data_IF_282962073180
#
_entry.id   IF_282962073180
#
_cell.length_a   1.000
_cell.length_b   1.000
_cell.length_c   1.000
_cell.angle_alpha   90.00
_cell.angle_beta   90.00
_cell.angle_gamma   90.00
#
_symmetry.space_group_name_H-M   'P 1'
#
loop_
_entity.id
_entity.type
_entity.pdbx_description
1 polymer ?
#
# COMPACT_ATOMS: atom_id res chain seq x y z
N UNK A 1 -29.50 -14.43 -58.75
CA UNK A 1 -29.25 -15.76 -58.06
C UNK A 1 -27.58 -15.28 -57.40
N UNK A 2 -26.75 -15.53 -58.10
CA UNK A 2 -25.38 -14.93 -58.50
C UNK A 2 -25.28 -13.84 -57.15
N UNK A 3 -25.43 -13.09 -57.71
CA UNK A 3 -25.29 -11.79 -56.90
C UNK A 3 -25.84 -11.95 -55.05
N UNK A 4 -26.65 -12.75 -54.77
CA UNK A 4 -27.35 -12.38 -53.82
C UNK A 4 -26.42 -13.64 -53.11
N UNK A 5 -26.07 -14.82 -53.62
CA UNK A 5 -24.92 -15.57 -53.02
C UNK A 5 -23.68 -14.66 -52.71
N UNK A 6 -23.12 -13.72 -53.09
CA UNK A 6 -21.55 -13.17 -53.37
C UNK A 6 -21.95 -12.27 -52.46
N UNK A 7 -23.00 -11.13 -52.18
CA UNK A 7 -23.15 -10.46 -51.04
C UNK A 7 -23.38 -11.19 -49.40
N UNK A 8 -24.09 -12.73 -49.68
CA UNK A 8 -24.02 -13.15 -48.39
C UNK A 8 -22.62 -13.59 -47.97
N UNK A 9 -21.81 -14.63 -48.60
CA UNK A 9 -20.64 -14.54 -48.47
C UNK A 9 -19.79 -13.73 -47.92
N UNK A 10 -19.52 -12.34 -49.02
CA UNK A 10 -19.56 -11.47 -48.35
C UNK A 10 -19.43 -11.07 -46.70
N UNK A 11 -21.10 -11.14 -46.00
CA UNK A 11 -21.48 -10.66 -45.08
C UNK A 11 -20.28 -11.35 -44.06
N UNK A 12 -20.71 -13.07 -44.47
CA UNK A 12 -20.50 -13.80 -43.38
C UNK A 12 -19.07 -13.77 -43.10
N UNK A 13 -18.47 -13.63 -44.44
CA UNK A 13 -16.82 -13.30 -43.76
C UNK A 13 -16.35 -12.22 -43.42
N UNK A 14 -17.06 -10.98 -43.66
CA UNK A 14 -16.94 -9.95 -42.16
C UNK A 14 -17.25 -10.14 -41.09
N UNK A 15 -18.48 -11.07 -41.14
CA UNK A 15 -19.11 -11.36 -39.45
C UNK A 15 -17.44 -12.40 -38.94
N UNK A 16 -17.49 -13.34 -39.78
CA UNK A 16 -15.89 -14.34 -38.90
C UNK A 16 -15.05 -12.97 -39.07
N UNK A 17 -14.12 -12.47 -39.61
CA UNK A 17 -13.60 -11.19 -40.13
C UNK A 17 -13.39 -10.63 -38.63
N UNK A 18 -15.01 -9.74 -38.59
CA UNK A 18 -15.24 -9.11 -36.82
C UNK A 18 -15.06 -10.16 -35.64
N UNK A 19 -15.70 -11.70 -35.93
CA UNK A 19 -15.32 -12.44 -34.82
C UNK A 19 -14.00 -12.23 -34.23
N UNK A 20 -13.33 -13.17 -34.88
CA UNK A 20 -11.64 -13.36 -34.80
C UNK A 20 -11.33 -11.94 -34.55
N UNK A 21 -11.23 -10.57 -34.58
CA UNK A 21 -11.02 -9.56 -34.31
C UNK A 21 -11.13 -9.02 -32.95
N UNK A 22 -12.62 -9.62 -32.39
CA UNK A 22 -13.21 -9.51 -30.93
C UNK A 22 -12.95 -10.61 -30.38
N UNK A 23 -12.90 -12.03 -31.08
CA UNK A 23 -12.06 -13.17 -29.88
C UNK A 23 -10.51 -12.74 -29.65
N UNK A 24 -10.24 -12.03 -30.87
CA UNK A 24 -8.50 -12.19 -30.39
C UNK A 24 -7.77 -10.65 -29.43
N UNK A 25 -9.02 -9.97 -28.91
CA UNK A 25 -8.96 -9.43 -28.15
C UNK A 25 -8.71 -9.57 -26.54
N UNK A 26 -8.73 -10.94 -26.31
CA UNK A 26 -8.46 -11.96 -24.82
C UNK A 26 -7.51 -13.01 -24.78
N UNK A 27 -6.40 -13.11 -25.86
CA UNK A 27 -5.26 -13.71 -26.30
C UNK A 27 -4.06 -12.91 -25.65
N UNK A 28 -3.91 -12.35 -24.04
CA UNK A 28 -2.70 -11.51 -22.93
C UNK A 28 -2.12 -12.77 -23.54
N UNK A 29 -0.95 -12.42 -24.53
CA UNK A 29 0.16 -13.31 -24.87
C UNK A 29 1.18 -13.09 -23.26
N UNK A 30 1.28 -15.00 -22.63
CA UNK A 30 1.87 -15.51 -21.83
C UNK A 30 3.13 -15.06 -21.98
N UNK A 31 3.99 -14.62 -22.63
CA UNK A 31 5.08 -14.32 -23.10
C UNK A 31 5.19 -12.12 -22.13
N UNK A 32 4.00 -11.83 -22.64
CA UNK A 32 3.98 -10.12 -21.89
C UNK A 32 3.68 -9.90 -20.10
N UNK A 33 3.16 -11.14 -20.36
CA UNK A 33 2.44 -11.87 -19.11
C UNK A 33 3.71 -11.90 -17.80
N UNK A 34 4.54 -13.03 -18.06
CA UNK A 34 6.34 -12.84 -18.04
C UNK A 34 6.99 -11.95 -17.76
N UNK A 35 6.73 -11.47 -18.97
CA UNK A 35 7.23 -9.89 -18.87
C UNK A 35 7.19 -9.09 -17.71
N UNK A 36 6.20 -8.81 -17.78
CA UNK A 36 5.42 -7.68 -16.63
C UNK A 36 5.48 -7.87 -15.43
N UNK A 37 5.53 -9.36 -15.33
CA UNK A 37 5.85 -10.05 -13.74
C UNK A 37 7.25 -10.14 -13.26
N UNK A 38 8.17 -9.79 -14.14
CA UNK A 38 9.62 -10.28 -14.24
C UNK A 38 10.08 -8.73 -14.20
N UNK A 39 9.39 -7.58 -14.47
CA UNK A 39 9.51 -6.06 -14.70
C UNK A 39 8.95 -5.41 -13.05
N UNK A 40 8.15 -6.40 -12.51
CA UNK A 40 7.42 -6.21 -11.32
C UNK A 40 8.41 -6.20 -10.17
N UNK A 41 8.98 -7.93 -10.31
CA UNK A 41 9.98 -8.64 -9.29
C UNK A 41 11.02 -7.84 -9.47
N UNK A 42 12.23 -7.35 -10.35
CA UNK A 42 13.30 -6.70 -10.31
C UNK A 42 12.37 -4.94 -9.58
N UNK A 43 11.49 -4.33 -9.96
CA UNK A 43 11.18 -3.71 -9.37
C UNK A 43 11.21 -3.51 -8.01
N UNK A 44 10.55 -4.42 -7.06
CA UNK A 44 10.42 -5.17 -5.71
C UNK A 44 11.43 -5.29 -5.12
N UNK A 45 12.69 -5.67 -5.66
CA UNK A 45 13.81 -6.00 -5.26
C UNK A 45 15.19 -5.14 -5.19
N UNK A 46 14.92 -4.04 -6.34
CA UNK A 46 16.09 -2.78 -6.37
C UNK A 46 15.07 -1.56 -5.09
N UNK A 47 13.60 -1.66 -5.30
CA UNK A 47 13.02 -0.87 -3.88
C UNK A 47 13.18 -0.85 -2.55
N UNK A 48 13.37 -2.77 -2.21
CA UNK A 48 14.04 -2.84 -0.87
C UNK A 48 15.15 -2.79 -0.65
N UNK A 49 16.21 -2.57 -1.63
CA UNK A 49 17.62 -2.18 -1.59
C UNK A 49 18.05 -0.76 -1.35
N UNK A 50 17.44 0.13 -2.17
CA UNK A 50 16.83 1.40 -2.48
C UNK A 50 16.50 1.94 -0.53
N UNK A 51 15.85 1.31 0.03
CA UNK A 51 15.02 1.69 0.87
C UNK A 51 15.86 1.50 1.84
N UNK A 52 16.59 0.11 1.65
CA UNK A 52 18.02 -0.66 2.95
C UNK A 52 19.03 0.61 2.81
N UNK A 53 19.37 1.09 1.38
CA UNK A 53 20.58 1.94 1.63
C UNK A 53 20.54 3.33 1.89
N UNK A 54 18.54 3.77 1.88
CA UNK A 54 18.60 5.43 2.01
C UNK A 54 18.72 5.99 0.91
N UNK A 55 18.45 5.50 -0.20
CA UNK A 55 17.93 5.75 -1.88
C UNK A 55 16.61 6.32 -1.62
N UNK A 56 16.15 7.04 -1.27
CA UNK A 56 14.66 6.98 -0.90
C UNK A 56 13.67 7.59 -2.02
N UNK A 57 14.64 8.34 -2.94
CA UNK A 57 13.69 9.31 -4.38
C UNK A 57 13.57 7.88 -5.35
N UNK A 58 14.50 7.04 -5.64
CA UNK A 58 14.74 5.37 -5.85
C UNK A 58 13.63 4.74 -5.54
N UNK A 59 13.83 4.35 -4.14
CA UNK A 59 13.51 3.44 -3.26
C UNK A 59 11.15 3.56 -3.75
N UNK A 60 11.54 5.11 -3.22
CA UNK A 60 9.37 5.30 -3.95
C UNK A 60 9.34 4.98 -4.93
N UNK A 61 10.22 5.19 -5.88
CA UNK A 61 9.75 5.16 -7.25
C UNK A 61 9.14 3.76 -7.57
N UNK A 62 10.49 3.00 -7.16
CA UNK A 62 10.29 1.40 -7.57
C UNK A 62 9.13 0.74 -6.71
N UNK A 63 9.28 1.17 -5.52
CA UNK A 63 8.22 0.36 -4.57
C UNK A 63 6.50 1.08 -5.06
N UNK A 64 6.31 2.39 -5.42
CA UNK A 64 5.00 2.65 -5.93
C UNK A 64 4.81 1.92 -7.19
N UNK A 65 5.67 1.84 -8.41
CA UNK A 65 5.29 1.02 -9.91
C UNK A 65 5.26 -0.39 -8.78
N UNK A 66 5.96 -0.58 -8.24
CA UNK A 66 5.00 -2.31 -7.40
C UNK A 66 4.13 -2.35 -6.65
N UNK A 67 3.25 -1.54 -6.14
CA UNK A 67 2.29 -1.30 -5.63
C UNK A 67 1.17 -1.60 -6.46
N UNK A 68 1.35 -0.23 -7.52
CA UNK A 68 0.09 -0.24 -8.80
C UNK A 68 -0.09 -1.39 -9.45
N UNK A 69 1.28 -2.65 -9.75
CA UNK A 69 1.08 -3.59 -9.95
C UNK A 69 0.35 -4.73 -9.24
N UNK A 70 0.77 -4.85 -8.30
CA UNK A 70 0.59 -5.93 -6.94
C UNK A 70 -0.46 -6.37 -6.89
N UNK A 71 -1.43 -7.26 -6.65
CA UNK A 71 -2.65 -7.83 -5.89
C UNK A 71 -2.95 -7.33 -4.42
N UNK A 72 -1.68 -7.44 -3.71
CA UNK A 72 -1.57 -7.32 -2.03
C UNK A 72 -0.68 -6.05 -2.12
N UNK A 73 -0.69 -4.85 -2.79
CA UNK A 73 0.32 -3.85 -2.25
C UNK A 73 0.78 -3.15 -1.37
N UNK A 74 0.33 -3.83 0.26
CA UNK A 74 0.00 -2.83 1.23
C UNK A 74 1.97 -2.85 1.20
N UNK A 75 2.60 -3.58 1.68
CA UNK A 75 4.15 -3.90 1.72
C UNK A 75 4.69 -2.44 1.06
N UNK A 76 4.22 -2.23 -0.46
CA UNK A 76 5.24 -1.63 -1.23
C UNK A 76 4.87 -0.24 -1.04
N UNK A 77 3.20 0.05 -0.92
CA UNK A 77 3.26 1.31 -0.50
C UNK A 77 3.33 1.91 1.01
N UNK A 78 3.73 0.99 2.00
CA UNK A 78 4.18 1.91 3.33
C UNK A 78 5.50 1.58 3.04
N UNK A 79 6.06 1.26 2.46
CA UNK A 79 7.48 1.30 1.47
C UNK A 79 8.10 2.67 1.21
N UNK A 80 6.72 2.84 0.29
CA UNK A 80 6.99 4.03 -0.97
C UNK A 80 6.62 5.79 0.03
N UNK A 81 5.56 5.08 0.86
CA UNK A 81 5.05 6.45 2.06
C UNK A 81 6.27 6.46 2.65
N UNK A 82 6.94 5.61 3.34
CA UNK A 82 8.31 5.93 4.17
C UNK A 82 9.28 6.52 3.75
N UNK A 83 9.68 6.15 2.04
CA UNK A 83 10.68 6.76 1.09
C UNK A 83 10.11 8.29 0.73
N UNK A 84 9.32 8.27 0.67
CA UNK A 84 8.41 10.18 0.34
C UNK A 84 8.90 11.09 1.65
N UNK A 85 8.43 10.47 3.14
CA UNK A 85 8.44 10.91 4.27
C UNK A 85 9.79 11.02 4.56
N UNK A 86 11.20 10.01 4.30
CA UNK A 86 12.20 10.34 4.64
C UNK A 86 12.87 11.41 3.58
N UNK A 87 11.85 11.78 2.45
CA UNK A 87 12.50 13.02 2.10
C UNK A 87 11.94 14.27 1.70
N UNK A 88 10.92 14.36 3.33
CA UNK A 88 9.92 15.54 3.64
C UNK A 88 9.20 16.08 2.46
N UNK A 89 8.55 14.62 2.08
CA UNK A 89 7.39 14.76 1.16
C UNK A 89 6.48 14.29 2.33
N UNK A 90 5.80 14.75 2.52
CA UNK A 90 4.87 14.25 3.72
C UNK A 90 3.00 14.15 3.08
N UNK A 91 3.14 15.19 2.50
CA UNK A 91 1.49 15.14 1.73
C UNK A 91 1.68 13.77 1.00
N UNK A 92 2.72 13.76 0.40
CA UNK A 92 2.38 12.10 -1.15
C UNK A 92 3.11 11.03 0.09
N UNK A 93 3.48 11.05 1.08
CA UNK A 93 3.83 10.17 2.05
C UNK A 93 2.19 9.48 2.52
N UNK A 94 1.43 10.53 3.09
CA UNK A 94 -0.27 10.50 3.36
C UNK A 94 -0.90 9.75 2.36
N UNK A 95 -0.59 10.57 1.44
CA UNK A 95 -1.40 10.28 0.14
C UNK A 95 -1.15 8.43 -0.14
N UNK A 96 0.07 8.36 -0.23
CA UNK A 96 0.22 7.14 -0.71
C UNK A 96 -0.38 5.49 0.60
N UNK A 97 -0.22 6.55 1.62
CA UNK A 97 -1.60 5.75 2.79
C UNK A 97 -2.89 5.52 2.53
N UNK A 98 -3.58 6.50 2.27
CA UNK A 98 -5.00 6.72 1.80
C UNK A 98 -4.85 5.72 0.21
N UNK A 99 -4.20 5.79 -0.53
CA UNK A 99 -3.85 4.62 -1.40
C UNK A 99 -3.95 3.17 -1.53
N UNK A 100 -3.32 3.08 -0.18
CA UNK A 100 -2.88 1.42 0.61
C UNK A 100 -4.47 1.72 1.37
N UNK A 101 -5.12 2.10 1.83
CA UNK A 101 -6.27 1.75 2.61
C UNK A 101 -7.01 1.55 1.25
N UNK A 102 -7.26 2.41 0.53
CA UNK A 102 -8.13 2.36 -0.75
C UNK A 102 -8.43 0.38 -1.11
N UNK A 103 -7.24 0.16 -1.13
CA UNK A 103 -6.67 -0.95 -2.26
C UNK A 103 -6.83 -2.46 -1.00
N UNK A 104 -6.79 -2.20 -0.16
CA UNK A 104 -6.91 -2.98 1.35
C UNK A 104 -7.36 -2.69 2.87
N UNK A 105 -8.74 -2.43 2.45
CA UNK A 105 -9.12 -1.46 3.67
C UNK A 105 -9.60 -2.37 5.07
N UNK A 106 -8.91 -3.87 4.70
CA UNK A 106 -8.31 -4.87 5.80
C UNK A 106 -7.52 -4.68 6.69
N UNK A 107 -6.28 -3.72 5.53
CA UNK A 107 -5.01 -3.45 6.23
C UNK A 107 -5.26 -2.26 7.67
N UNK A 108 -6.05 -1.44 7.84
CA UNK A 108 -6.60 -0.05 8.20
C UNK A 108 -5.42 -0.33 9.81
N UNK A 109 -6.04 -1.07 10.35
CA UNK A 109 -4.83 -1.08 11.47
C UNK A 109 -3.36 -0.97 11.05
N UNK A 110 -2.80 -1.36 10.62
CA UNK A 110 -1.41 -1.62 9.82
C UNK A 110 -0.87 -0.22 9.15
N UNK A 111 -1.66 -0.20 8.37
CA UNK A 111 -1.65 1.32 8.04
C UNK A 111 -1.49 2.34 9.09
N UNK A 112 -2.24 2.48 9.68
CA UNK A 112 -2.76 3.54 11.00
C UNK A 112 -1.46 3.45 11.72
N UNK A 113 -0.91 2.59 12.33
CA UNK A 113 0.57 2.07 13.04
C UNK A 113 1.83 2.80 12.34
N UNK A 114 1.28 2.68 10.59
CA UNK A 114 2.77 3.01 10.26
C UNK A 114 2.67 4.09 9.76
N UNK A 115 1.33 5.09 10.01
CA UNK A 115 0.97 6.55 10.07
C UNK A 115 1.26 7.13 11.11
N UNK A 116 1.01 6.77 12.29
CA UNK A 116 1.72 6.99 12.90
C UNK A 116 3.15 7.25 13.56
N UNK A 117 3.86 6.09 13.41
CA UNK A 117 5.44 5.94 12.97
C UNK A 117 6.15 6.72 12.09
N UNK A 118 5.64 7.03 10.90
CA UNK A 118 5.71 8.69 10.15
C UNK A 118 5.48 9.89 10.70
N UNK A 119 4.37 9.69 11.12
CA UNK A 119 3.98 11.51 12.03
C UNK A 119 5.50 11.68 13.23
N UNK A 120 5.40 10.79 13.81
CA UNK A 120 6.45 10.97 14.93
C UNK A 120 7.64 10.82 14.64
N UNK A 121 8.19 10.17 13.23
CA UNK A 121 9.64 10.33 12.92
C UNK A 121 9.55 11.83 12.34
N UNK A 122 8.53 12.64 11.52
CA UNK A 122 8.32 13.80 11.10
C UNK A 122 8.24 15.16 12.38
N UNK A 123 8.29 14.55 13.57
CA UNK A 123 8.12 15.39 14.75
C UNK A 123 6.69 16.20 15.09
N UNK A 124 5.35 15.19 14.09
CA UNK A 124 3.95 15.55 14.22
C UNK A 124 3.42 14.74 15.43
N UNK A 125 3.73 14.83 16.53
CA UNK A 125 3.40 14.11 17.41
C UNK A 125 1.80 14.35 18.28
N UNK A 126 1.32 15.32 17.60
CA UNK A 126 -0.34 15.93 17.61
C UNK A 126 -0.93 14.77 16.77
N UNK A 127 -0.62 15.18 15.74
CA UNK A 127 -1.08 13.75 14.67
C UNK A 127 -1.07 12.31 14.87
N UNK A 128 0.47 12.33 15.30
CA UNK A 128 0.69 10.59 15.90
C UNK A 128 -0.87 10.38 17.04
N UNK A 129 -0.55 10.96 17.91
CA UNK A 129 -1.62 11.00 18.98
C UNK A 129 -3.06 10.47 18.63
N UNK A 130 -3.61 11.52 17.96
CA UNK A 130 -4.89 11.28 17.64
C UNK A 130 -5.55 10.17 16.52
N UNK A 131 -4.19 9.28 15.78
CA UNK A 131 -4.49 8.55 15.14
C UNK A 131 -4.28 7.30 15.95
N UNK A 132 -3.00 7.55 17.39
CA UNK A 132 -3.21 6.29 17.97
C UNK A 132 -3.95 6.17 18.71
N UNK A 133 -5.28 6.86 19.17
CA UNK A 133 -6.15 7.02 20.12
C UNK A 133 -6.78 6.60 18.96
N UNK A 134 -7.73 6.92 17.95
CA UNK A 134 -8.17 6.45 17.27
C UNK A 134 -8.53 5.16 17.11
N UNK A 135 -7.26 4.20 16.82
CA UNK A 135 -6.40 2.88 16.68
C UNK A 135 -7.23 1.91 17.90
N UNK A 136 -6.84 2.54 19.24
CA UNK A 136 -7.32 2.28 20.72
C UNK A 136 -8.44 2.47 20.76
N UNK A 137 -9.44 3.42 20.60
CA UNK A 137 -11.28 2.78 20.46
C UNK A 137 -11.55 1.84 19.96
N UNK A 138 -11.22 1.41 19.02
CA UNK A 138 -11.22 0.27 18.12
C UNK A 138 -10.95 -0.92 18.23
N UNK A 139 -9.54 -0.73 18.69
CA UNK A 139 -8.70 -1.92 19.05
C UNK A 139 -7.79 -1.89 20.38
N UNK A 140 -9.01 -1.87 21.31
CA UNK A 140 -8.03 -1.51 23.25
C UNK A 140 -7.61 -2.13 23.43
N UNK A 141 -7.50 -3.55 22.97
CA UNK A 141 -6.29 -4.52 23.59
C UNK A 141 -5.39 -4.71 22.40
N UNK A 142 -4.81 -3.98 21.76
CA UNK A 142 -3.96 -4.11 20.78
C UNK A 142 -2.29 -3.89 20.83
N UNK A 143 -2.12 -4.67 21.41
CA UNK A 143 -0.21 -4.76 22.43
C UNK A 143 0.65 -3.61 21.20
N UNK A 144 0.20 -3.52 20.00
CA UNK A 144 1.25 -2.75 19.04
C UNK A 144 0.80 -1.20 19.52
N UNK A 145 -0.80 -0.96 19.24
CA UNK A 145 -1.21 0.03 19.66
C UNK A 145 -1.09 1.03 21.19
N UNK A 146 -0.97 0.43 21.79
CA UNK A 146 -0.38 0.72 23.09
C UNK A 146 1.08 0.45 22.98
N UNK A 147 1.74 -0.08 22.73
CA UNK A 147 3.42 0.08 22.79
C UNK A 147 3.68 1.30 22.00
N UNK A 148 3.31 1.83 20.92
CA UNK A 148 2.89 3.17 20.49
C UNK A 148 2.10 4.14 20.63
N UNK A 149 1.20 4.24 21.75
CA UNK A 149 0.61 5.35 22.95
C UNK A 149 1.68 5.47 23.56
N UNK A 150 2.02 4.64 24.48
CA UNK A 150 2.98 4.24 25.38
C UNK A 150 4.63 5.21 24.71
N UNK A 151 4.97 5.20 23.76
CA UNK A 151 6.14 5.46 23.37
C UNK A 151 6.16 7.35 23.17
N UNK A 152 5.05 7.26 22.49
CA UNK A 152 4.44 8.90 22.06
C UNK A 152 4.21 9.69 23.43
N UNK A 153 3.73 8.66 24.09
CA UNK A 153 3.54 9.67 25.55
C UNK A 153 4.75 9.98 26.62
N UNK A 154 5.74 9.14 26.35
CA UNK A 154 6.93 9.06 26.74
C UNK A 154 8.22 10.37 25.87
N UNK A 155 7.91 10.33 24.47
CA UNK A 155 8.40 11.39 23.66
C UNK A 155 7.90 12.71 24.06
N UNK A 156 6.60 12.65 24.85
CA UNK A 156 5.79 14.46 24.90
C UNK A 156 6.28 14.47 26.13
N UNK A 157 6.89 13.72 26.92
CA UNK A 157 7.21 13.95 28.85
C UNK A 157 5.96 13.92 29.57
N UNK A 158 4.62 13.18 28.75
CA UNK A 158 3.61 12.89 30.08
C UNK A 158 3.31 12.16 30.40
N UNK A 159 4.05 11.84 31.37
CA UNK A 159 3.99 10.76 32.44
C UNK A 159 2.76 10.17 33.15
N UNK A 160 1.98 11.33 32.91
CA UNK A 160 0.82 10.77 33.76
C UNK A 160 -0.67 9.79 32.39
N UNK A 161 -0.03 10.27 31.18
CA UNK A 161 -1.08 9.29 30.45
C UNK A 161 -0.28 7.77 29.92
N UNK A 162 1.39 7.73 30.52
CA UNK A 162 1.58 6.70 30.54
C UNK A 162 1.71 5.95 31.86
N UNK A 163 1.30 6.18 32.61
CA UNK A 163 0.86 5.87 33.94
C UNK A 163 -0.60 5.14 34.14
N UNK A 164 -1.04 5.84 33.26
CA UNK A 164 -3.11 5.25 33.18
C UNK A 164 -2.78 4.38 31.59
N UNK A 165 -1.98 4.12 31.10
CA UNK A 165 -1.74 2.70 30.00
C UNK A 165 -0.98 1.13 30.87
N UNK A 166 -0.55 1.66 32.07
CA UNK A 166 -0.39 0.54 32.61
C UNK A 166 -0.60 -0.56 32.95
N UNK A 167 -2.04 -0.31 33.58
CA UNK A 167 -2.79 -1.43 33.78
C UNK A 167 -3.32 -2.25 32.26
N UNK A 168 -3.76 -1.72 31.40
CA UNK A 168 -3.92 -2.55 30.05
C UNK A 168 -2.78 -3.10 29.29
N UNK A 169 -1.38 -2.50 29.59
CA UNK A 169 -0.35 -2.74 29.28
C UNK A 169 0.43 -4.03 29.66
N UNK A 170 -0.08 -4.31 31.26
CA UNK A 170 0.07 -5.26 31.87
C UNK A 170 -0.69 -6.92 31.75
N UNK A 171 -1.89 -5.81 31.40
CA UNK A 171 -3.16 -7.14 31.29
C UNK A 171 -2.78 -8.24 29.89
N UNK A 172 -2.58 -7.07 28.87
CA UNK A 172 -1.85 -7.72 28.05
C UNK A 172 -0.46 -8.43 27.23
N UNK A 173 0.03 -8.76 28.56
CA UNK A 173 1.06 -9.51 28.64
C UNK A 173 2.49 -8.60 27.66
N UNK A 174 2.44 -7.13 27.60
CA UNK A 174 3.43 -5.88 26.55
C UNK A 174 4.23 -5.72 27.22
N UNK A 175 4.64 -5.90 28.49
CA UNK A 175 5.47 -5.87 29.19
C UNK A 175 5.87 -6.84 30.01
N UNK A 176 7.13 -7.19 30.26
CA UNK A 176 7.82 -8.49 30.65
C UNK A 176 7.47 -8.39 32.56
#
# INVERSE_FOLDING_TARGET
LVAVFVVGLAIYLLRVLLGLVTTSGGVVNPWSRRNRSRRVQVAIEQGQMDLAEGRWASAERHLHRAAEAERQPLLYYLGAARAANEQGRYEESDSLLERALERQPQAELAIALSHAQLQMDRGDTDAALVTLQAMHERHPHNAQVLRQLQRLHQQRGDWSSVIRLLPELRKDKVLP
#
